data_IF_862185321353
#
_entry.id   IF_862185321353
#
_cell.length_a   1.000
_cell.length_b   1.000
_cell.length_c   1.000
_cell.angle_alpha   90.00
_cell.angle_beta   90.00
_cell.angle_gamma   90.00
#
_symmetry.space_group_name_H-M   'P 1'
#
loop_
_entity.id
_entity.type
_entity.pdbx_description
1 polymer ?
#
# COMPACT_ATOMS: atom_id res chain seq x y z
N UNK A 1 4.56 9.89 9.91
CA UNK A 1 3.54 9.33 9.27
C UNK A 1 2.23 8.35 10.16
N UNK A 2 1.38 8.35 9.98
CA UNK A 2 0.28 7.89 11.01
C UNK A 2 0.56 6.23 11.50
N UNK A 3 1.02 5.71 12.27
CA UNK A 3 0.89 4.15 12.79
C UNK A 3 0.36 3.84 12.39
N UNK A 4 -0.76 3.38 12.47
CA UNK A 4 -1.65 2.87 11.68
C UNK A 4 -2.39 2.69 9.92
N UNK A 5 -1.64 3.44 9.52
CA UNK A 5 -1.75 3.51 7.73
C UNK A 5 -0.19 3.07 7.21
N UNK A 6 0.90 3.14 8.10
CA UNK A 6 2.33 2.39 7.74
C UNK A 6 1.95 1.29 8.29
N UNK A 7 1.27 0.22 9.07
CA UNK A 7 1.46 -0.97 9.62
C UNK A 7 0.18 -1.50 8.73
N UNK A 8 -0.73 -1.00 8.15
CA UNK A 8 -1.69 -1.63 6.91
C UNK A 8 -0.71 -1.69 5.87
N UNK A 9 0.17 -0.23 5.12
CA UNK A 9 0.87 -0.46 3.94
C UNK A 9 2.08 -1.55 3.82
N UNK A 10 2.49 -1.81 5.07
CA UNK A 10 3.39 -2.96 5.30
C UNK A 10 2.89 -4.41 5.15
N UNK A 11 1.69 -4.48 5.78
CA UNK A 11 1.17 -5.87 6.19
C UNK A 11 0.54 -5.97 4.30
N UNK A 12 -0.19 -5.11 4.23
CA UNK A 12 -0.84 -5.38 2.40
C UNK A 12 0.27 -5.59 1.61
N UNK A 13 1.57 -4.73 1.93
CA UNK A 13 2.28 -4.96 0.42
C UNK A 13 2.91 -6.53 0.67
N UNK A 14 3.24 -7.37 1.59
CA UNK A 14 3.19 -8.07 2.48
C UNK A 14 2.64 -9.69 2.12
N UNK A 15 1.51 -9.61 2.28
CA UNK A 15 0.26 -10.13 1.86
C UNK A 15 0.10 -10.46 0.24
N UNK A 16 0.47 -9.48 0.07
CA UNK A 16 0.03 -9.37 -1.80
C UNK A 16 1.25 -10.01 -2.22
N UNK A 17 2.77 -10.05 -2.20
CA UNK A 17 3.78 -10.64 -2.31
C UNK A 17 3.86 -12.05 -1.81
N UNK A 18 3.31 -12.29 -1.13
CA UNK A 18 2.84 -13.39 -0.47
C UNK A 18 1.94 -14.64 -1.11
N UNK A 19 0.62 -13.70 -1.50
CA UNK A 19 0.17 -14.19 -2.47
C UNK A 19 0.30 -14.77 -3.88
N UNK A 20 2.12 -14.09 -4.25
CA UNK A 20 2.62 -14.60 -5.22
C UNK A 20 3.72 -15.26 -5.33
N UNK A 21 3.57 -16.31 -3.99
CA UNK A 21 5.03 -17.21 -3.78
C UNK A 21 5.72 -16.71 -2.94
N UNK A 22 6.31 -17.28 -2.34
CA UNK A 22 7.61 -17.39 -1.57
C UNK A 22 9.21 -16.74 -2.14
N UNK A 23 9.32 -17.18 -2.82
CA UNK A 23 10.75 -16.75 -3.87
C UNK A 23 10.33 -15.66 -4.50
N UNK A 24 9.41 -15.44 -4.65
CA UNK A 24 8.89 -14.14 -5.84
C UNK A 24 8.78 -12.81 -4.73
N UNK A 25 8.27 -12.85 -3.21
CA UNK A 25 8.29 -12.30 -2.07
C UNK A 25 9.95 -12.33 -1.83
N UNK A 26 10.64 -12.77 -1.54
CA UNK A 26 11.83 -12.73 -1.21
C UNK A 26 12.87 -12.39 -2.11
N UNK A 27 12.66 -12.56 -3.34
CA UNK A 27 13.27 -12.13 -4.40
C UNK A 27 13.41 -10.30 -4.93
N UNK A 28 11.71 -9.87 -4.01
CA UNK A 28 11.11 -8.47 -4.34
C UNK A 28 12.02 -7.55 -3.15
N UNK A 29 12.16 -8.44 -2.21
CA UNK A 29 12.96 -7.71 -0.73
C UNK A 29 13.81 -7.85 -1.10
N UNK A 30 14.95 -8.83 -1.34
CA UNK A 30 16.46 -8.33 -2.36
C UNK A 30 16.35 -7.41 -3.07
N UNK A 31 15.76 -7.63 -4.20
CA UNK A 31 15.46 -6.27 -5.07
C UNK A 31 16.03 -4.73 -4.59
N UNK A 32 14.83 -4.52 -3.73
CA UNK A 32 14.13 -3.20 -3.01
C UNK A 32 15.71 -3.27 -1.89
N UNK A 33 15.84 -4.25 -0.81
CA UNK A 33 17.25 -3.66 -0.17
C UNK A 33 18.10 -3.20 -1.20
N UNK A 34 18.26 -3.87 -2.13
CA UNK A 34 19.58 -3.65 -3.39
C UNK A 34 19.66 -2.19 -3.56
N UNK A 35 18.59 -2.06 -3.74
CA UNK A 35 17.98 -0.31 -4.16
C UNK A 35 17.82 0.27 -3.26
N UNK A 36 18.47 0.06 -1.95
CA UNK A 36 18.63 0.94 -0.44
C UNK A 36 16.88 1.48 -0.25
N UNK A 37 15.95 0.32 -0.15
CA UNK A 37 14.89 0.57 0.49
C UNK A 37 14.90 -0.77 1.40
N UNK A 38 15.35 -0.76 2.16
CA UNK A 38 14.77 -1.83 3.42
C UNK A 38 13.25 -2.13 3.73
N UNK A 39 12.98 -3.20 4.67
CA UNK A 39 11.76 -3.33 4.64
C UNK A 39 11.29 -2.13 5.77
N UNK A 40 11.15 -2.10 6.91
CA UNK A 40 11.29 -0.89 7.28
C UNK A 40 10.99 0.17 6.97
N UNK A 41 11.85 0.98 5.86
CA UNK A 41 11.36 1.80 5.11
C UNK A 41 10.14 1.88 4.49
N UNK A 42 10.00 0.32 3.64
CA UNK A 42 8.59 0.56 2.66
C UNK A 42 7.22 1.10 3.25
N UNK A 43 6.78 1.38 4.34
CA UNK A 43 5.92 1.66 4.68
C UNK A 43 5.86 3.53 4.35
N UNK A 44 6.80 4.35 4.42
CA UNK A 44 7.54 5.49 4.69
C UNK A 44 7.77 5.79 2.85
N UNK A 45 8.27 5.02 2.13
CA UNK A 45 8.50 5.38 0.79
C UNK A 45 7.98 4.45 0.13
N UNK A 46 6.38 4.34 -0.15
CA UNK A 46 5.78 3.39 -0.90
C UNK A 46 5.86 3.69 -2.38
N UNK A 47 5.97 5.37 -2.65
CA UNK A 47 5.94 5.74 -3.46
C UNK A 47 7.26 5.76 -4.51
N UNK A 48 8.33 5.57 -3.91
CA UNK A 48 9.75 5.21 -4.29
C UNK A 48 9.30 3.09 -4.83
N UNK A 49 9.08 2.97 -3.86
CA UNK A 49 8.56 1.64 -3.87
C UNK A 49 8.07 1.24 -5.14
N UNK A 50 6.75 1.29 -5.21
CA UNK A 50 6.37 1.27 -6.83
C UNK A 50 6.82 1.88 -7.83
N UNK A 51 7.96 3.49 -7.81
CA UNK A 51 8.71 3.46 -9.18
C UNK A 51 9.80 2.72 -9.45
N UNK A 52 10.48 2.17 -8.02
CA UNK A 52 11.79 1.05 -8.12
C UNK A 52 11.23 -0.12 -8.95
N UNK A 53 10.09 -0.77 -8.72
CA UNK A 53 9.31 -1.86 -9.16
C UNK A 53 8.74 -1.24 -10.54
N UNK A 54 7.96 -0.73 -10.80
CA UNK A 54 7.73 -0.48 -11.92
C UNK A 54 8.69 -0.53 -12.78
N UNK A 55 9.84 0.20 -12.98
CA UNK A 55 11.67 0.51 -13.58
C UNK A 55 12.19 -0.94 -14.19
N UNK A 56 11.72 -2.02 -13.14
CA UNK A 56 12.29 -3.18 -13.41
C UNK A 56 11.26 -4.31 -13.80
N UNK A 57 10.38 -4.29 -13.42
CA UNK A 57 8.96 -5.21 -13.51
C UNK A 57 7.70 -4.67 -14.53
N UNK A 58 7.77 -3.69 -14.66
CA UNK A 58 6.54 -2.59 -15.29
C UNK A 58 5.25 -3.25 -15.24
N UNK A 59 4.57 -3.89 -16.26
CA UNK A 59 3.14 -4.32 -15.39
C UNK A 59 2.93 -4.99 -14.74
N UNK A 60 4.01 -6.04 -14.48
CA UNK A 60 3.80 -6.93 -13.22
C UNK A 60 4.09 -6.11 -11.76
N UNK A 61 4.47 -5.39 -11.67
CA UNK A 61 4.76 -4.18 -10.24
C UNK A 61 3.64 -3.19 -10.54
N UNK A 62 2.59 -2.83 -11.60
CA UNK A 62 1.79 -1.90 -11.39
C UNK A 62 0.29 -3.27 -10.61
N UNK A 63 0.68 -4.52 -11.29
CA UNK A 63 -0.58 -5.34 -10.50
C UNK A 63 -0.01 -5.83 -8.83
N UNK A 64 1.00 -5.51 -8.40
CA UNK A 64 1.44 -5.70 -6.89
C UNK A 64 0.80 -4.19 -6.56
N UNK A 65 1.28 -3.08 -6.89
CA UNK A 65 0.26 -1.49 -6.15
C UNK A 65 -0.73 -1.74 -6.51
N UNK A 66 -1.07 -1.87 -7.78
CA UNK A 66 -2.85 -2.40 -7.69
C UNK A 66 -3.91 -2.72 -6.74
N UNK A 67 -3.02 -3.81 -6.47
CA UNK A 67 -3.75 -5.01 -5.70
C UNK A 67 -3.32 -4.30 -4.07
N UNK A 68 -2.24 -3.85 -3.58
CA UNK A 68 -1.87 -3.00 -1.99
C UNK A 68 -3.02 -2.29 -2.03
N UNK A 69 -2.77 -1.09 -2.90
CA UNK A 69 -3.42 -0.43 -2.81
C UNK A 69 -5.16 -0.73 -2.71
N UNK A 70 -5.82 -1.19 -3.16
CA UNK A 70 -7.34 -1.94 -3.41
C UNK A 70 -7.38 -2.75 -1.95
N UNK A 71 -6.45 -3.25 -1.08
CA UNK A 71 -6.61 -3.71 0.43
C UNK A 71 -6.69 -2.54 0.92
N UNK A 72 -5.63 -1.72 1.07
CA UNK A 72 -5.76 -0.65 1.65
C UNK A 72 -6.79 0.61 1.51
N UNK A 73 -7.76 0.46 0.52
CA UNK A 73 -8.79 1.00 0.49
C UNK A 73 -9.93 0.36 1.05
N UNK A 74 -10.08 -0.82 1.03
CA UNK A 74 -11.13 -1.78 1.92
C UNK A 74 -10.54 -1.49 3.11
N UNK A 75 -9.29 -1.71 4.33
CA UNK A 75 -8.98 -1.81 4.91
C UNK A 75 -9.99 -0.24 5.48
N UNK A 76 -9.18 1.03 5.27
CA UNK A 76 -9.84 2.13 5.81
C UNK A 76 -11.31 2.58 5.63
N UNK A 77 -11.93 1.32 5.07
CA UNK A 77 -13.58 1.19 4.46
C UNK A 77 -14.00 2.65 3.25
N UNK A 78 -12.78 2.82 2.55
CA UNK A 78 -13.47 3.52 1.43
C UNK A 78 -13.52 3.21 0.22
N UNK A 79 -14.82 3.62 -0.49
CA UNK A 79 -15.01 3.54 -1.65
C UNK A 79 -13.91 2.84 -2.78
N UNK A 80 -14.05 1.92 -3.35
CA UNK A 80 -12.99 1.77 -4.47
C UNK A 80 -13.28 2.22 -5.56
N UNK A 81 -13.41 3.68 -5.99
CA UNK A 81 -13.93 4.45 -6.94
C UNK A 81 -12.64 4.61 -8.42
N UNK A 82 -11.75 3.89 -8.45
CA UNK A 82 -10.48 3.90 -9.06
C UNK A 82 -10.08 2.51 -10.17
N UNK A 83 -9.54 2.14 -11.59
CA UNK A 83 -9.70 1.72 -11.99
C UNK A 83 -7.93 1.14 -12.35
N UNK A 84 -7.83 -0.05 -12.69
CA UNK A 84 -6.05 -0.82 -12.84
C UNK A 84 -5.21 0.44 -13.58
N UNK A 85 -6.00 0.89 -14.79
CA UNK A 85 -5.45 2.06 -15.67
C UNK A 85 -5.02 3.56 -14.60
N UNK A 86 -5.87 3.99 -13.70
CA UNK A 86 -5.34 4.74 -12.61
C UNK A 86 -4.37 5.14 -12.47
N UNK A 87 -4.28 6.77 -11.81
CA UNK A 87 -2.66 6.73 -11.57
C UNK A 87 -2.94 6.26 -10.29
N UNK A 88 -2.01 4.88 -9.72
CA UNK A 88 -2.06 4.57 -8.78
C UNK A 88 -1.41 5.18 -7.54
N UNK A 89 -0.51 5.97 -7.87
CA UNK A 89 0.27 6.79 -6.84
C UNK A 89 -0.32 8.15 -6.19
N UNK A 90 -1.71 8.77 -6.96
CA UNK A 90 -2.18 9.58 -7.00
C UNK A 90 -3.58 9.17 -5.88
N UNK A 91 -3.93 7.99 -6.37
CA UNK A 91 -4.88 7.42 -5.35
C UNK A 91 -4.05 6.95 -3.99
N UNK A 92 -2.96 6.76 -3.63
CA UNK A 92 -2.46 5.90 -2.76
C UNK A 92 -2.00 7.52 -1.82
N UNK A 93 -1.96 8.39 -2.55
CA UNK A 93 -1.39 10.34 -1.52
C UNK A 93 -3.02 10.74 -1.24
N UNK A 94 -4.32 10.42 -2.13
CA UNK A 94 -5.79 10.89 -1.65
C UNK A 94 -5.73 9.89 -0.38
N UNK A 95 -5.71 8.53 -0.57
CA UNK A 95 -5.61 7.73 0.68
C UNK A 95 -5.28 8.40 1.79
N UNK A 96 -4.32 8.77 1.73
CA UNK A 96 -3.12 8.97 2.67
C UNK A 96 -4.01 10.36 3.56
N UNK A 97 -4.17 10.98 2.57
CA UNK A 97 -4.42 12.46 3.14
C UNK A 97 -6.35 12.31 3.57
N UNK A 98 -6.90 11.27 3.14
CA UNK A 98 -8.25 10.99 3.71
C UNK A 98 -7.92 10.33 5.26
N UNK A 99 -6.92 9.58 5.73
CA UNK A 99 -7.32 8.74 6.70
C UNK A 99 -6.59 10.01 7.41
N UNK A 100 -5.67 10.53 7.62
CA UNK A 100 -5.04 11.36 8.30
C UNK A 100 -6.39 12.56 8.70
N UNK A 101 -7.35 12.91 7.38
CA UNK A 101 -8.64 14.26 7.55
C UNK A 101 -9.25 13.29 8.86
N UNK A 102 -10.13 11.64 8.58
CA UNK A 102 -11.16 11.46 9.10
C UNK A 102 -10.60 11.32 10.84
N UNK A 103 -9.18 10.93 11.26
CA UNK A 103 -8.35 10.88 12.29
C UNK A 103 -8.76 12.16 12.69
N UNK A 104 -8.83 13.54 12.08
CA UNK A 104 -8.59 15.34 12.68
C UNK A 104 -9.99 14.83 13.18
N UNK A 105 -10.84 14.65 12.19
CA UNK A 105 -12.35 14.87 11.68
C UNK A 105 -13.49 13.64 11.31
N UNK A 106 -13.60 13.08 12.71
CA UNK A 106 -14.15 11.77 12.01
C UNK A 106 -15.62 12.31 11.60
N UNK A 107 -15.75 12.15 10.57
CA UNK A 107 -16.82 12.37 9.76
C UNK A 107 -17.86 10.86 10.18
N UNK A 108 -17.62 9.69 10.50
CA UNK A 108 -18.65 8.50 11.02
C UNK A 108 -18.53 8.36 12.67
N UNK A 109 -19.47 8.13 13.26
CA UNK A 109 -19.38 7.80 14.63
C UNK A 109 -18.59 6.48 15.09
N UNK A 110 -17.53 6.52 15.73
CA UNK A 110 -16.89 5.49 16.07
C UNK A 110 -17.83 4.16 16.16
N UNK A 111 -17.69 3.10 14.86
CA UNK A 111 -18.27 1.96 14.85
C UNK A 111 -17.60 0.85 16.33
N UNK A 112 -18.59 0.92 17.35
CA UNK A 112 -17.72 -0.11 18.41
C UNK A 112 -18.14 -1.59 18.21
N UNK A 113 -17.43 -2.08 17.93
CA UNK A 113 -17.58 -3.75 17.90
C UNK A 113 -18.14 -3.84 19.36
N UNK A 114 -19.09 -4.77 19.09
CA UNK A 114 -19.53 -5.53 20.42
C UNK A 114 -18.66 -6.28 20.81
N UNK A 115 -17.81 -7.18 21.74
CA UNK A 115 -17.42 -7.34 23.01
C UNK A 115 -17.28 -8.82 22.65
#
# INVERSE_FOLDING_TARGET
>A
MMPGFQLAVDYWFDRVLQGMGGPIRDWIYDFLSKKGINREDIPGRFEDVVKTLMERLGASARVIAYRTVVELYKEFALPQNFEYDDSLLDRFVYLKERVVADRLHPTTPSLRFPA
#
